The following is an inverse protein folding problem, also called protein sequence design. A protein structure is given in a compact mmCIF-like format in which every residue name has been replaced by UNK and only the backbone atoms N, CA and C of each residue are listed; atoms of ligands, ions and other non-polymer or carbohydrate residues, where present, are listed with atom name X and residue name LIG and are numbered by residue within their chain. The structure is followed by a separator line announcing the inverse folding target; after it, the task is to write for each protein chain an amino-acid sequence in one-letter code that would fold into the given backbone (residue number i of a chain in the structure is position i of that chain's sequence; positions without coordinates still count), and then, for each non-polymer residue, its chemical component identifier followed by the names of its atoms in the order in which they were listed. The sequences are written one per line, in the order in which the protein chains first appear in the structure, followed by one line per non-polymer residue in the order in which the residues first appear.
data_IF_617492326167
#
_entry.id   IF_617492326167
#
_cell.length_a   1.000
_cell.length_b   1.000
_cell.length_c   1.000
_cell.angle_alpha   90.00
_cell.angle_beta   90.00
_cell.angle_gamma   90.00
#
_symmetry.space_group_name_H-M   'P 1'
#
loop_
_entity.id
_entity.type
_entity.pdbx_description
1 polymer ?
#
# COMPACT_ATOMS: atom_id res chain seq x y z
N UNK A 1 8.79 -26.61 5.85
CA UNK A 1 9.30 -25.36 5.11
C UNK A 1 9.31 -24.25 6.53
N UNK A 2 10.69 -23.91 7.08
CA UNK A 2 10.63 -22.67 8.06
C UNK A 2 11.05 -21.70 7.47
N UNK A 3 9.09 -20.61 7.71
CA UNK A 3 9.32 -19.75 7.40
C UNK A 3 10.26 -18.32 7.89
N UNK A 4 10.85 -18.18 6.76
CA UNK A 4 12.31 -17.55 7.69
C UNK A 4 11.24 -16.36 8.17
N UNK A 5 11.80 -15.87 9.62
CA UNK A 5 11.46 -14.27 9.99
C UNK A 5 11.43 -13.34 9.62
N UNK A 6 10.86 -12.44 8.64
CA UNK A 6 11.27 -10.95 8.60
C UNK A 6 11.47 -10.70 9.58
N UNK A 7 12.67 -9.49 9.02
CA UNK A 7 13.05 -8.53 9.83
C UNK A 7 12.47 -7.69 10.93
N UNK A 8 12.16 -7.38 12.02
CA UNK A 8 11.78 -6.90 13.15
C UNK A 8 11.30 -5.67 12.52
N UNK A 9 12.28 -4.92 12.01
CA UNK A 9 12.19 -3.42 11.46
C UNK A 9 11.17 -3.09 10.41
N UNK A 10 11.03 -4.83 9.53
CA UNK A 10 10.03 -4.61 8.13
C UNK A 10 8.55 -4.62 8.76
N UNK A 11 8.91 -5.59 10.29
CA UNK A 11 7.04 -5.66 10.73
C UNK A 11 6.72 -4.56 11.10
N UNK A 12 7.31 -4.16 12.20
CA UNK A 12 7.06 -2.72 12.81
C UNK A 12 6.74 -1.74 11.67
N UNK A 13 7.21 -1.68 10.64
CA UNK A 13 6.90 -0.58 9.47
C UNK A 13 6.01 -1.01 8.73
N UNK A 14 5.48 -2.30 8.50
CA UNK A 14 4.48 -2.39 7.66
C UNK A 14 3.31 -2.21 8.92
N UNK A 15 3.23 -2.64 10.49
CA UNK A 15 2.37 -2.24 11.58
C UNK A 15 2.27 -0.64 11.21
N UNK A 16 3.14 0.07 11.37
CA UNK A 16 2.99 1.47 11.03
C UNK A 16 2.42 2.28 10.15
N UNK A 17 2.98 1.32 8.75
CA UNK A 17 1.47 1.84 7.80
C UNK A 17 0.00 1.58 7.70
N UNK A 18 0.27 0.45 8.21
CA UNK A 18 -1.39 -0.17 8.71
C UNK A 18 -2.13 0.89 9.86
N UNK A 19 -1.66 1.47 10.91
CA UNK A 19 -2.15 2.23 12.00
C UNK A 19 -2.54 3.22 11.03
N UNK A 20 -1.83 3.92 9.94
CA UNK A 20 -2.38 5.09 9.04
C UNK A 20 -3.42 4.87 7.96
N UNK A 21 -3.13 3.82 7.70
CA UNK A 21 -4.23 3.30 6.66
C UNK A 21 -5.50 3.07 7.45
N UNK A 22 -5.75 2.57 8.93
CA UNK A 22 -6.53 2.39 9.55
C UNK A 22 -6.95 3.96 10.12
N UNK A 23 -6.27 4.85 10.47
CA UNK A 23 -6.78 6.33 11.11
C UNK A 23 -7.59 6.66 9.57
N UNK A 24 -7.26 6.39 8.34
CA UNK A 24 -7.91 7.16 7.35
C UNK A 24 -8.75 6.48 6.28
N UNK A 25 -9.56 5.21 7.38
CA UNK A 25 -10.43 4.13 6.97
C UNK A 25 -10.18 3.44 5.52
N UNK A 26 -8.82 3.39 4.87
CA UNK A 26 -8.13 2.67 3.89
C UNK A 26 -7.15 1.67 4.11
N UNK A 27 -8.01 0.58 2.73
CA UNK A 27 -7.46 -0.64 3.35
C UNK A 27 -6.16 -0.31 2.74
N UNK A 28 -5.10 -0.72 3.72
CA UNK A 28 -4.04 -0.58 3.13
C UNK A 28 -3.49 -1.57 1.58
N UNK A 29 -3.62 -2.45 1.61
CA UNK A 29 -3.31 -3.14 0.13
C UNK A 29 -4.28 -2.49 -1.19
N UNK A 30 -5.11 -1.79 -0.91
CA UNK A 30 -5.35 -0.41 -1.80
C UNK A 30 -4.32 0.36 -2.03
N UNK A 31 -3.99 0.98 -0.97
CA UNK A 31 -2.72 2.27 -1.22
C UNK A 31 -1.72 1.38 -1.97
N UNK A 32 -1.58 0.21 -1.20
CA UNK A 32 -0.29 -0.68 -1.85
C UNK A 32 0.04 -0.65 -3.27
N UNK A 33 -1.20 -1.60 -3.65
CA UNK A 33 -1.79 -1.50 -5.09
C UNK A 33 -1.69 -0.17 -5.74
N UNK A 34 -2.00 0.98 -5.56
CA UNK A 34 -2.30 1.95 -6.20
C UNK A 34 -1.07 2.68 -6.16
N UNK A 35 -0.16 3.01 -4.92
CA UNK A 35 1.28 3.35 -5.02
C UNK A 35 2.08 3.71 -5.98
N UNK A 36 2.61 2.29 -6.57
CA UNK A 36 3.30 2.18 -7.66
C UNK A 36 2.86 3.46 -9.06
N UNK A 37 1.89 3.14 -9.21
CA UNK A 37 1.21 3.75 -10.76
C UNK A 37 1.27 5.21 -10.64
N UNK A 38 1.77 6.44 -9.23
CA UNK A 38 2.03 7.28 -9.46
C UNK A 38 3.02 7.71 -10.13
N UNK A 39 4.03 6.35 -10.31
CA UNK A 39 5.61 7.10 -11.23
C UNK A 39 5.65 6.52 -12.20
N UNK A 40 6.31 7.67 -13.31
CA UNK A 40 5.85 7.45 -14.81
C UNK A 40 6.96 6.89 -15.81
N UNK A 41 7.42 5.94 -14.77
CA UNK A 41 8.18 4.50 -15.30
C UNK A 41 7.13 2.96 -15.34
N UNK A 42 6.57 2.95 -14.15
CA UNK A 42 5.48 2.23 -14.26
C UNK A 42 4.62 1.90 -14.91
N UNK A 43 4.43 0.97 -16.10
CA UNK A 43 3.57 0.74 -16.89
C UNK A 43 2.03 0.26 -16.50
N UNK A 44 2.50 -0.79 -15.88
CA UNK A 44 1.82 -1.31 -14.86
C UNK A 44 2.00 -2.27 -13.71
N UNK A 45 1.19 -2.48 -12.74
CA UNK A 45 1.03 -3.39 -11.17
C UNK A 45 0.40 -4.70 -11.52
N UNK A 46 0.70 -5.75 -10.93
CA UNK A 46 0.61 -6.93 -11.45
C UNK A 46 0.46 -7.79 -10.01
N UNK A 47 -1.15 -7.75 -9.62
CA UNK A 47 -1.24 -9.00 -8.41
C UNK A 47 -1.74 -10.09 -8.82
N UNK A 48 -1.41 -10.84 -7.77
CA UNK A 48 -1.55 -12.70 -8.05
C UNK A 48 -2.85 -13.40 -7.36
N UNK A 49 -4.22 -12.55 -7.81
CA UNK A 49 -4.91 -13.54 -7.02
C UNK A 49 -5.30 -14.85 -7.36
N UNK A 50 -5.45 -15.72 -6.08
CA UNK A 50 -5.58 -17.17 -6.18
C UNK A 50 -7.30 -17.72 -6.26
N UNK A 51 -8.11 -16.99 -6.11
CA UNK A 51 -9.71 -16.78 -6.40
C UNK A 51 -10.37 -15.72 -6.82
N UNK A 52 -11.28 -16.04 -7.33
CA UNK A 52 -12.22 -14.96 -8.02
C UNK A 52 -12.63 -14.29 -6.77
N UNK A 53 -13.15 -14.46 -5.62
CA UNK A 53 -13.22 -13.49 -4.76
C UNK A 53 -11.96 -12.45 -4.23
N UNK A 54 -10.63 -12.92 -4.15
CA UNK A 54 -9.41 -11.86 -4.54
C UNK A 54 -9.72 -11.36 -6.03
N UNK A 55 -9.70 -11.66 -6.63
CA UNK A 55 -9.59 -10.81 -7.86
C UNK A 55 -10.52 -9.47 -7.88
N UNK A 56 -12.13 -10.31 -7.23
CA UNK A 56 -12.46 -9.34 -6.92
C UNK A 56 -12.58 -7.58 -6.19
N UNK A 57 -11.65 -8.68 -5.24
CA UNK A 57 -11.45 -7.30 -4.04
C UNK A 57 -10.34 -6.56 -4.21
N UNK A 58 -9.68 -7.44 -5.08
CA UNK A 58 -8.44 -6.26 -5.92
C UNK A 58 -8.98 -5.55 -6.79
N UNK A 59 -9.87 -5.62 -7.49
CA UNK A 59 -10.94 -4.52 -8.37
C UNK A 59 -11.56 -3.70 -7.47
N UNK A 60 -11.86 -3.47 -6.39
CA UNK A 60 -12.76 -2.68 -5.70
C UNK A 60 -11.50 -1.81 -5.01
N UNK A 61 -10.70 -2.56 -4.51
CA UNK A 61 -8.76 -1.60 -3.94
C UNK A 61 -8.43 -0.99 -5.43
N UNK A 62 -8.46 -1.19 -6.23
CA UNK A 62 -8.24 -0.39 -7.69
C UNK A 62 -9.23 0.86 -7.80
N UNK A 63 -10.70 0.94 -6.99
CA UNK A 63 -11.49 1.98 -7.77
C UNK A 63 -11.85 2.79 -5.85
N UNK A 64 -10.74 2.31 -4.86
CA UNK A 64 -11.26 2.99 -3.46
C UNK A 64 -10.13 4.37 -3.70
N UNK A 65 -10.88 5.31 -3.18
CA UNK A 65 -10.86 7.17 -3.32
C UNK A 65 -9.24 6.95 -2.24
N UNK A 66 -8.18 7.06 -2.43
CA UNK A 66 -7.41 7.84 -2.03
C UNK A 66 -6.85 9.15 -1.26
N UNK A 67 -7.13 9.74 -0.49
CA UNK A 67 -6.83 11.44 0.17
C UNK A 67 -5.26 11.36 0.30
N UNK A 68 -5.37 12.54 -0.72
CA UNK A 68 -3.39 13.12 -0.94
C UNK A 68 -3.17 13.16 0.49
N UNK A 69 -3.82 13.36 1.78
CA UNK A 69 -3.05 13.80 2.70
C UNK A 69 -2.91 12.31 3.59
N UNK A 70 -2.77 11.34 3.10
CA UNK A 70 -2.52 9.86 3.39
C UNK A 70 -1.39 9.96 3.22
N UNK A 71 -0.90 10.58 1.94
CA UNK A 71 -0.10 10.00 1.28
C UNK A 71 0.76 10.94 1.65
N UNK A 72 0.55 12.56 2.23
CA UNK A 72 1.35 13.59 2.54
C UNK A 72 1.77 12.75 4.34
N UNK A 73 0.65 12.23 5.21
CA UNK A 73 0.82 11.69 6.93
C UNK A 73 1.51 10.83 6.68
N UNK A 74 1.79 10.09 5.10
CA UNK A 74 3.11 8.36 5.11
C UNK A 74 4.66 9.04 5.09
N UNK A 75 4.23 10.11 4.11
CA UNK A 75 5.42 11.09 3.83
C UNK A 75 6.11 12.14 5.80
N UNK A 76 5.27 12.44 5.93
CA UNK A 76 5.96 13.12 7.89
C UNK A 76 5.76 12.26 8.48
N UNK A 77 5.56 10.93 8.89
CA UNK A 77 6.03 10.10 9.47
C UNK A 77 6.59 9.04 8.92
N UNK A 78 7.81 9.68 7.97
CA UNK A 78 8.94 9.07 7.45
C UNK A 78 8.70 7.70 6.65
N UNK A 79 7.56 6.81 6.75
CA UNK A 79 6.80 5.66 6.22
C UNK A 79 7.37 5.82 4.39
N UNK A 80 7.17 7.04 4.02
CA UNK A 80 7.40 7.17 3.11
C UNK A 80 8.52 7.87 2.57
N UNK A 81 9.26 8.35 1.30
CA UNK A 81 10.33 8.53 0.98
C UNK A 81 9.83 9.98 0.71
N UNK A 82 10.18 11.05 1.31
CA UNK A 82 9.52 12.49 1.25
C UNK A 82 9.02 12.92 -0.35
N UNK A 83 10.21 12.14 -1.38
CA UNK A 83 10.23 12.50 -2.95
C UNK A 83 9.44 11.72 -3.81
N UNK A 84 9.15 10.74 -3.28
CA UNK A 84 8.28 9.12 -3.68
C UNK A 84 7.23 10.23 -4.43
N UNK A 85 6.77 10.04 -5.58
CA UNK A 85 5.52 10.24 -6.22
C UNK A 85 4.15 9.42 -5.85
N UNK A 86 3.08 10.14 -5.56
CA UNK A 86 2.03 9.88 -5.14
C UNK A 86 0.60 10.12 -5.98
N UNK A 87 -0.08 8.84 -6.03
CA UNK A 87 -1.30 9.55 -6.76
C UNK A 87 -1.95 10.65 -6.22
#
# INVERSE_FOLDING_TARGET
MELCQSPQTVIEKANALRKVADEFNIPLAAAALQFPQANKIVSSVIPGPRSKDELLEILKWQKVKIPAEFWNSLKEKKLLRADAPTP
#
